data_IF_119348141046
#
_entry.id   IF_119348141046
#
_cell.length_a   1.000
_cell.length_b   1.000
_cell.length_c   1.000
_cell.angle_alpha   90.00
_cell.angle_beta   90.00
_cell.angle_gamma   90.00
#
_symmetry.space_group_name_H-M   'P 1'
#
loop_
_entity.id
_entity.type
_entity.pdbx_description
1 polymer ?
#
# COMPACT_ATOMS: atom_id res chain seq x y z
N UNK A 1 57.37 -16.14 -22.18
CA UNK A 1 57.25 -14.50 -21.60
C UNK A 1 55.78 -14.23 -23.04
N UNK A 2 54.90 -14.54 -23.17
CA UNK A 2 54.03 -14.70 -24.26
C UNK A 2 52.74 -13.91 -24.51
N UNK A 3 52.83 -12.34 -24.99
CA UNK A 3 52.20 -11.43 -24.63
C UNK A 3 50.81 -11.75 -25.19
N UNK A 4 49.52 -11.43 -24.25
CA UNK A 4 48.11 -12.18 -25.03
C UNK A 4 47.79 -10.63 -25.61
N UNK A 5 47.79 -10.27 -26.80
CA UNK A 5 46.95 -9.28 -27.37
C UNK A 5 45.80 -8.91 -26.93
N UNK A 6 45.02 -8.56 -26.58
CA UNK A 6 43.77 -7.84 -26.20
C UNK A 6 43.00 -7.53 -27.66
N UNK A 7 41.49 -8.63 -28.24
CA UNK A 7 41.05 -8.10 -28.93
C UNK A 7 40.56 -6.68 -28.93
N UNK A 8 40.94 -5.96 -29.73
CA UNK A 8 40.23 -4.87 -30.09
C UNK A 8 39.18 -4.83 -30.65
N UNK A 9 38.10 -4.06 -30.35
CA UNK A 9 36.11 -4.39 -30.47
C UNK A 9 36.21 -4.67 -32.00
N UNK A 10 35.31 -5.75 -32.03
CA UNK A 10 34.96 -5.81 -34.12
C UNK A 10 34.58 -4.89 -34.74
N UNK A 11 35.02 -4.62 -35.25
CA UNK A 11 35.09 -3.62 -36.16
C UNK A 11 33.41 -4.01 -37.30
N UNK A 12 32.15 -3.56 -37.39
CA UNK A 12 31.11 -3.59 -37.94
C UNK A 12 31.67 -4.44 -39.35
N UNK A 13 31.29 -4.94 -39.73
CA UNK A 13 31.85 -5.78 -40.74
C UNK A 13 31.06 -5.09 -41.93
N UNK A 14 31.54 -4.20 -43.05
CA UNK A 14 31.63 -3.60 -44.22
C UNK A 14 31.66 -2.36 -44.20
N UNK A 15 32.24 -1.44 -43.00
CA UNK A 15 32.14 -0.20 -43.12
C UNK A 15 34.01 0.35 -42.99
N UNK A 16 34.34 1.01 -44.30
CA UNK A 16 35.78 1.90 -44.24
C UNK A 16 36.34 2.30 -43.00
N UNK A 17 37.60 2.66 -42.68
CA UNK A 17 37.99 2.92 -41.22
C UNK A 17 37.72 4.82 -41.76
N UNK A 18 37.62 5.31 -42.87
CA UNK A 18 37.00 5.87 -43.06
C UNK A 18 35.36 6.56 -42.38
N UNK A 19 34.74 5.86 -42.80
CA UNK A 19 33.39 5.83 -42.60
C UNK A 19 33.65 5.81 -41.13
N UNK A 20 33.90 4.96 -39.90
CA UNK A 20 34.15 4.52 -38.69
C UNK A 20 34.40 6.16 -37.72
N UNK A 21 35.50 6.25 -38.37
CA UNK A 21 35.95 7.84 -38.19
C UNK A 21 35.18 9.20 -38.28
N UNK A 22 34.09 9.18 -39.41
CA UNK A 22 32.79 9.95 -39.50
C UNK A 22 32.09 9.56 -38.48
N UNK A 23 31.53 8.22 -38.41
CA UNK A 23 30.37 8.01 -37.55
C UNK A 23 30.76 8.39 -35.73
N UNK A 24 32.36 7.99 -35.59
CA UNK A 24 32.71 8.96 -34.31
C UNK A 24 32.31 10.39 -34.33
N UNK A 25 32.82 10.84 -35.41
CA UNK A 25 33.01 12.43 -35.65
C UNK A 25 31.50 12.75 -35.34
N UNK A 26 29.94 12.12 -35.85
CA UNK A 26 29.02 12.56 -35.92
C UNK A 26 28.43 12.07 -34.24
N UNK A 27 28.76 11.36 -33.97
CA UNK A 27 28.10 10.76 -32.55
C UNK A 27 28.91 12.19 -31.42
N UNK A 28 29.88 12.78 -31.73
CA UNK A 28 31.24 13.38 -30.89
C UNK A 28 30.08 14.69 -30.93
N UNK A 29 29.36 15.00 -31.82
CA UNK A 29 28.65 16.07 -32.44
C UNK A 29 27.50 16.52 -31.92
N UNK A 30 26.35 15.04 -31.74
CA UNK A 30 25.39 14.47 -31.59
C UNK A 30 25.73 15.03 -30.22
N UNK A 31 26.41 14.80 -29.43
CA UNK A 31 27.08 14.20 -27.81
C UNK A 31 26.87 16.21 -27.26
N UNK A 32 27.48 16.72 -28.10
CA UNK A 32 27.66 18.23 -28.01
C UNK A 32 26.60 19.21 -28.19
N UNK A 33 25.74 18.78 -28.89
CA UNK A 33 24.71 19.32 -29.19
C UNK A 33 23.57 19.22 -28.24
N UNK A 34 23.08 17.97 -27.99
CA UNK A 34 22.70 17.05 -26.68
C UNK A 34 22.73 18.05 -25.27
N UNK A 35 24.47 18.03 -24.99
CA UNK A 35 24.87 18.68 -23.91
C UNK A 35 24.79 19.36 -24.02
N UNK A 36 23.89 20.71 -25.06
CA UNK A 36 23.88 22.00 -24.96
C UNK A 36 22.42 22.00 -24.97
N UNK A 37 21.74 21.56 -24.99
CA UNK A 37 20.08 21.21 -24.84
C UNK A 37 19.62 20.42 -23.75
N UNK A 38 20.46 19.67 -23.22
CA UNK A 38 19.63 19.14 -21.66
C UNK A 38 19.54 20.10 -20.83
N UNK A 39 20.24 21.34 -20.41
CA UNK A 39 19.88 22.11 -19.32
C UNK A 39 18.35 22.71 -19.58
N UNK A 40 18.06 22.94 -20.91
CA UNK A 40 16.77 23.44 -21.25
C UNK A 40 15.76 22.57 -20.95
N UNK A 41 15.64 21.34 -21.87
CA UNK A 41 14.83 20.20 -21.49
C UNK A 41 14.71 19.41 -20.10
N UNK A 42 15.63 19.81 -19.79
CA UNK A 42 16.17 19.12 -18.70
C UNK A 42 16.45 19.61 -17.29
N UNK A 43 16.13 20.80 -16.86
CA UNK A 43 16.86 21.71 -16.20
C UNK A 43 15.76 21.53 -14.80
N UNK A 44 14.07 20.84 -15.25
CA UNK A 44 13.56 20.85 -14.13
C UNK A 44 13.87 19.21 -13.26
N UNK A 45 14.83 18.26 -13.53
CA UNK A 45 15.53 17.24 -12.86
C UNK A 45 16.03 18.01 -11.40
N UNK A 46 16.69 19.55 -12.02
CA UNK A 46 17.46 19.73 -10.94
C UNK A 46 16.68 20.94 -9.91
N UNK A 47 15.59 20.92 -10.06
CA UNK A 47 15.00 21.74 -9.25
C UNK A 47 13.79 21.07 -8.58
N UNK A 48 13.96 21.70 -7.07
CA UNK A 48 12.58 21.07 -6.22
C UNK A 48 11.18 20.67 -6.83
N UNK A 49 10.83 19.68 -6.58
CA UNK A 49 9.16 18.90 -6.94
C UNK A 49 8.05 20.37 -6.31
N UNK A 50 8.41 20.55 -5.26
CA UNK A 50 7.75 21.54 -4.79
C UNK A 50 7.62 22.83 -5.22
N UNK A 51 8.62 23.55 -6.07
CA UNK A 51 8.70 24.67 -6.87
C UNK A 51 8.11 24.84 -7.88
N UNK A 52 8.19 23.01 -8.57
CA UNK A 52 7.18 22.99 -10.00
C UNK A 52 5.78 22.95 -9.80
N UNK A 53 5.29 22.75 -8.88
CA UNK A 53 4.06 22.29 -8.49
C UNK A 53 3.47 23.51 -7.77
N UNK A 54 4.21 24.33 -7.16
CA UNK A 54 3.39 25.54 -6.79
C UNK A 54 2.70 26.37 -7.73
N UNK A 55 2.67 26.02 -8.93
CA UNK A 55 1.42 26.87 -9.84
C UNK A 55 0.24 26.23 -10.29
N UNK A 56 0.77 25.45 -10.61
CA UNK A 56 -0.66 24.04 -10.53
C UNK A 56 -1.31 24.01 -8.79
N UNK A 57 -0.70 23.92 -7.84
CA UNK A 57 -1.47 24.38 -6.59
C UNK A 57 -1.71 25.99 -5.76
N UNK A 58 -1.97 27.04 -5.69
CA UNK A 58 -1.63 27.75 -4.94
C UNK A 58 -2.37 27.27 -4.23
N UNK A 59 -1.59 27.93 -2.78
CA UNK A 59 -1.77 27.75 -1.32
C UNK A 59 -3.20 28.20 -0.94
N UNK A 60 -3.90 27.37 -0.94
CA UNK A 60 -5.31 27.95 -0.58
C UNK A 60 -5.41 28.19 0.90
N UNK A 61 -5.19 29.49 1.09
CA UNK A 61 -5.62 30.06 2.80
C UNK A 61 -6.97 29.16 3.04
N UNK A 62 -6.64 28.28 4.16
CA UNK A 62 -7.55 27.19 4.59
C UNK A 62 -8.15 28.07 5.92
N UNK A 63 -9.55 28.53 5.58
CA UNK A 63 -10.20 29.62 6.01
C UNK A 63 -10.81 28.53 6.93
N UNK A 64 -10.11 28.57 8.21
CA UNK A 64 -10.98 28.14 9.12
C UNK A 64 -12.11 27.84 9.75
N UNK A 65 -13.00 27.97 9.22
CA UNK A 65 -14.40 27.98 8.99
C UNK A 65 -15.19 27.44 10.56
N UNK A 66 -15.39 28.58 10.72
CA UNK A 66 -15.80 27.97 12.55
C UNK A 66 -16.99 27.05 11.96
N UNK A 67 -17.21 25.53 12.64
CA UNK A 67 -18.34 24.72 12.45
C UNK A 67 -19.47 25.01 13.33
N UNK A 68 -20.37 25.42 12.37
CA UNK A 68 -21.52 25.61 13.09
C UNK A 68 -21.66 24.89 14.40
N UNK A 69 -22.45 25.45 15.48
CA UNK A 69 -22.96 24.75 16.16
C UNK A 69 -23.70 23.39 16.24
N UNK A 70 -24.24 22.78 15.63
CA UNK A 70 -25.45 21.77 15.27
C UNK A 70 -24.47 20.97 14.67
N UNK A 71 -23.45 21.43 13.84
CA UNK A 71 -22.17 20.32 13.38
C UNK A 71 -20.61 19.92 14.41
N UNK A 72 -21.23 20.54 15.72
CA UNK A 72 -19.72 20.84 16.81
C UNK A 72 -20.09 19.15 17.04
N UNK A 73 -19.29 18.27 16.91
CA UNK A 73 -19.13 16.83 17.92
C UNK A 73 -18.39 17.03 19.01
N UNK A 74 -19.53 15.93 19.97
CA UNK A 74 -19.22 16.45 21.09
C UNK A 74 -17.61 15.94 21.47
N UNK A 75 -17.00 16.37 22.33
CA UNK A 75 -15.28 16.23 22.80
C UNK A 75 -15.75 14.88 22.99
N UNK A 76 -14.61 13.77 22.81
CA UNK A 76 -14.49 12.70 22.70
C UNK A 76 -14.45 12.37 24.25
N UNK A 77 -15.71 11.84 24.96
CA UNK A 77 -15.78 11.41 26.12
C UNK A 77 -14.33 10.12 26.38
N UNK A 78 -13.54 10.24 27.69
CA UNK A 78 -12.60 9.65 27.51
C UNK A 78 -13.27 8.09 27.45
N UNK A 79 -12.74 7.18 26.94
CA UNK A 79 -13.44 5.81 26.49
C UNK A 79 -13.37 5.22 27.61
N UNK A 80 -12.67 5.23 29.03
CA UNK A 80 -12.90 5.10 30.70
C UNK A 80 -14.00 5.24 30.99
N UNK A 81 -14.48 6.07 30.79
CA UNK A 81 -15.97 6.44 31.18
C UNK A 81 -17.31 5.38 31.02
N UNK A 82 -17.30 4.60 29.61
CA UNK A 82 -18.05 3.40 29.32
C UNK A 82 -17.46 2.39 29.50
N UNK A 83 -16.04 2.00 29.07
CA UNK A 83 -15.22 0.75 29.21
C UNK A 83 -14.93 0.47 30.56
N UNK A 84 -15.69 -0.22 31.54
CA UNK A 84 -15.26 -0.24 33.28
C UNK A 84 -14.26 -1.80 32.78
N UNK A 85 -12.94 -2.06 33.17
CA UNK A 85 -12.44 -3.39 32.98
C UNK A 85 -12.35 -3.91 34.07
N UNK A 86 -13.35 -4.94 34.24
CA UNK A 86 -13.07 -5.61 35.93
C UNK A 86 -11.90 -6.55 35.79
N UNK A 87 -11.43 -6.90 37.16
CA UNK A 87 -10.83 -7.80 37.34
C UNK A 87 -11.18 -9.26 36.67
N UNK A 88 -10.17 -9.99 36.41
CA UNK A 88 -10.29 -11.17 35.34
C UNK A 88 -11.46 -12.43 36.38
N UNK A 89 -11.98 -13.13 35.94
CA UNK A 89 -12.51 -13.86 36.67
C UNK A 89 -11.46 -15.28 37.39
N UNK A 90 -11.40 -15.38 38.02
CA UNK A 90 -10.85 -16.63 38.94
C UNK A 90 -11.66 -18.09 39.01
N UNK A 91 -10.77 -19.36 38.77
CA UNK A 91 -9.80 -19.39 38.89
C UNK A 91 -8.65 -19.40 37.53
N UNK A 92 -7.59 -18.73 37.81
CA UNK A 92 -6.75 -18.49 36.54
C UNK A 92 -5.87 -19.76 36.28
N UNK A 93 -5.88 -20.45 34.85
CA UNK A 93 -5.54 -21.87 34.54
C UNK A 93 -4.10 -22.01 35.15
N UNK A 94 -3.94 -23.17 36.09
CA UNK A 94 -2.06 -22.76 36.57
C UNK A 94 -0.95 -23.85 35.40
N UNK A 95 -1.46 -23.74 34.75
CA UNK A 95 -0.81 -24.40 33.30
C UNK A 95 -0.62 -23.69 32.45
N UNK A 96 0.15 -23.16 31.16
CA UNK A 96 0.34 -22.64 30.12
C UNK A 96 -0.59 -23.47 29.18
N UNK A 97 -0.60 -25.46 29.25
CA UNK A 97 -1.99 -25.67 28.09
C UNK A 97 -3.08 -25.18 28.70
N UNK A 98 -3.07 -25.32 29.73
CA UNK A 98 -4.84 -24.65 30.09
C UNK A 98 -5.04 -23.08 29.92
N UNK A 99 -4.05 -22.51 29.54
CA UNK A 99 -4.47 -20.93 29.25
C UNK A 99 -4.54 -20.93 28.01
N UNK A 100 -4.74 -21.99 26.98
CA UNK A 100 -5.50 -22.11 25.87
C UNK A 100 -6.61 -22.37 25.64
N UNK A 101 -7.50 -21.47 25.37
CA UNK A 101 -8.95 -21.42 25.52
C UNK A 101 -10.24 -21.94 26.94
N UNK A 102 -9.25 -21.70 27.36
CA UNK A 102 -10.00 -21.32 29.08
C UNK A 102 -11.42 -20.09 29.50
N UNK A 103 -11.56 -19.37 28.55
CA UNK A 103 -11.97 -18.18 28.74
C UNK A 103 -13.03 -18.85 27.26
N UNK A 104 -12.92 -19.53 26.62
CA UNK A 104 -13.74 -19.98 25.14
C UNK A 104 -14.52 -20.95 25.62
N UNK A 105 -14.23 -21.74 26.61
CA UNK A 105 -15.29 -22.62 27.38
C UNK A 105 -16.21 -22.23 27.85
N UNK A 106 -16.16 -20.45 29.11
CA UNK A 106 -17.06 -20.07 29.79
C UNK A 106 -18.07 -19.57 28.84
N UNK A 107 -19.42 -19.96 28.60
CA UNK A 107 -20.35 -19.60 28.64
C UNK A 107 -20.73 -18.20 28.64
N UNK A 108 -20.62 -17.39 29.71
CA UNK A 108 -20.86 -15.97 29.56
C UNK A 108 -20.22 -15.05 28.76
N UNK A 109 -18.75 -15.83 28.37
CA UNK A 109 -18.45 -14.95 27.42
C UNK A 109 -18.70 -15.01 26.01
N UNK A 110 -19.66 -16.00 25.62
CA UNK A 110 -20.02 -16.26 24.67
C UNK A 110 -18.75 -15.80 22.99
N UNK A 111 -17.61 -16.08 23.21
CA UNK A 111 -16.50 -15.91 22.09
C UNK A 111 -16.91 -16.45 21.02
N UNK A 112 -17.57 -17.68 21.11
CA UNK A 112 -17.63 -19.19 20.35
C UNK A 112 -18.73 -18.64 19.50
N UNK A 113 -19.42 -17.19 18.86
CA UNK A 113 -20.50 -17.17 17.79
C UNK A 113 -21.10 -17.82 17.02
N UNK A 114 -20.24 -18.48 16.49
CA UNK A 114 -20.61 -19.91 15.79
C UNK A 114 -19.97 -21.74 16.55
N UNK A 115 -20.04 -21.64 18.02
CA UNK A 115 -19.35 -22.50 18.52
C UNK A 115 -20.28 -24.09 18.34
N UNK A 116 -19.81 -25.32 18.75
CA UNK A 116 -20.37 -26.46 18.98
C UNK A 116 -21.59 -26.83 18.86
N UNK A 117 -22.27 -25.62 19.29
CA UNK A 117 -23.47 -25.71 19.56
C UNK A 117 -24.44 -24.86 18.31
N UNK A 118 -23.68 -24.32 17.02
CA UNK A 118 -24.61 -24.23 16.15
C UNK A 118 -25.10 -25.00 15.69
N UNK A 119 -26.72 -25.76 15.90
CA UNK A 119 -27.52 -26.30 14.93
C UNK A 119 -27.85 -25.77 13.60
N UNK A 120 -27.62 -26.88 13.03
CA UNK A 120 -27.75 -26.75 11.37
C UNK A 120 -29.03 -25.93 10.99
N UNK A 121 -29.26 -24.36 10.66
CA UNK A 121 -30.28 -23.82 10.13
C UNK A 121 -30.44 -24.68 9.26
N UNK A 122 -31.66 -25.47 9.42
CA UNK A 122 -32.25 -26.28 8.20
C UNK A 122 -32.13 -25.73 6.80
N UNK A 123 -32.75 -27.07 5.90
CA UNK A 123 -32.63 -26.41 4.44
C UNK A 123 -33.05 -24.99 3.87
N UNK A 124 -33.06 -24.28 3.12
CA UNK A 124 -33.56 -23.06 2.76
C UNK A 124 -35.02 -22.74 3.09
N UNK A 125 -35.75 -23.82 2.68
CA UNK A 125 -37.08 -24.09 2.19
C UNK A 125 -37.42 -24.43 3.40
N UNK A 126 -37.04 -25.06 4.44
CA UNK A 126 -37.41 -24.54 5.54
C UNK A 126 -37.69 -23.47 6.82
N UNK A 127 -36.95 -22.81 6.07
CA UNK A 127 -36.06 -21.25 6.91
C UNK A 127 -37.02 -20.23 6.36
N UNK A 128 -37.51 -20.27 5.20
CA UNK A 128 -38.33 -19.10 4.17
C UNK A 128 -39.23 -19.42 3.95
N UNK A 129 -40.20 -20.81 4.53
CA UNK A 129 -41.37 -21.37 4.74
C UNK A 129 -42.24 -21.60 3.53
N UNK A 130 -41.41 -22.43 2.52
CA UNK A 130 -41.78 -22.33 1.36
C UNK A 130 -42.40 -23.64 1.24
N UNK A 131 -43.70 -23.79 0.54
CA UNK A 131 -44.68 -24.48 -0.19
C UNK A 131 -43.77 -25.88 -0.54
N UNK A 132 -43.95 -26.99 -0.52
CA UNK A 132 -43.68 -27.90 -1.12
C UNK A 132 -43.23 -28.32 -2.97
N UNK A 133 -44.77 -27.72 -3.23
CA UNK A 133 -44.79 -27.01 -4.64
C UNK A 133 -44.03 -26.55 -5.25
N UNK A 134 -43.14 -25.55 -4.45
CA UNK A 134 -41.49 -24.74 -5.26
C UNK A 134 -41.01 -25.30 -4.92
N UNK A 135 -40.10 -26.66 -4.66
CA UNK A 135 -39.03 -27.63 -4.99
C UNK A 135 -39.46 -28.85 -5.23
N UNK A 136 -39.45 -28.47 -6.89
CA UNK A 136 -39.38 -29.08 -7.77
C UNK A 136 -38.43 -28.97 -8.84
#
# INVERSE_FOLDING_TARGET
MAATGKPQGMAVAGCNYVAQDQIWKSHVDHEKVAAKDWPENWNFLTTKYEDLVKDDFPEREKVKRDIPTPLRIPPVTPIEKYIKVGPSPKPFPATTSRVIGWRSTEKEHMLEKYGRYCKSKGGLVKQLGWPQEGVD
#
